data_IF_210411536134
#
_entry.id   IF_210411536134
#
_cell.length_a   1.000
_cell.length_b   1.000
_cell.length_c   1.000
_cell.angle_alpha   90.00
_cell.angle_beta   90.00
_cell.angle_gamma   90.00
#
_symmetry.space_group_name_H-M   'P 1'
#
loop_
_entity.id
_entity.type
_entity.pdbx_description
1 polymer ?
#
# COMPACT_ATOMS: atom_id res chain seq x y z
N UNK A 1 -7.71 -12.14 1.79
CA UNK A 1 -7.16 -12.59 0.54
C UNK A 1 -6.41 -13.39 0.59
N UNK A 2 -6.03 -14.32 -0.65
CA UNK A 2 -5.28 -15.40 -0.08
C UNK A 2 -4.17 -15.21 -1.78
N UNK A 3 -2.86 -14.47 -1.68
CA UNK A 3 -2.13 -14.82 -2.62
C UNK A 3 -1.63 -16.08 -3.12
N UNK A 4 -1.43 -16.43 -4.11
CA UNK A 4 -0.87 -17.68 -4.40
C UNK A 4 0.45 -17.64 -5.36
N UNK A 5 1.55 -18.54 -5.68
CA UNK A 5 2.96 -17.99 -5.97
C UNK A 5 3.47 -19.57 -6.76
N UNK A 6 3.29 -19.76 -7.75
CA UNK A 6 3.40 -20.49 -8.24
C UNK A 6 4.81 -20.64 -9.61
N UNK A 7 5.93 -21.41 -9.59
CA UNK A 7 7.09 -21.46 -10.42
C UNK A 7 6.90 -20.57 -11.73
N UNK A 8 7.56 -19.35 -11.30
CA UNK A 8 7.47 -18.25 -12.54
C UNK A 8 6.35 -17.84 -13.68
N UNK A 9 5.13 -18.26 -12.76
CA UNK A 9 3.73 -17.98 -12.75
C UNK A 9 3.61 -16.56 -12.31
N UNK A 10 2.82 -15.54 -13.00
CA UNK A 10 2.26 -14.27 -12.27
C UNK A 10 1.57 -15.04 -11.03
N UNK A 11 1.94 -14.18 -9.81
CA UNK A 11 0.87 -14.29 -8.82
C UNK A 11 -0.44 -14.05 -9.23
N UNK A 12 -1.76 -14.89 -8.53
CA UNK A 12 -3.01 -14.76 -8.99
C UNK A 12 -3.33 -14.56 -7.09
N UNK A 13 -4.57 -13.69 -7.16
CA UNK A 13 -5.31 -13.53 -5.90
C UNK A 13 -6.76 -14.25 -6.08
N UNK A 14 -6.73 -15.01 -4.55
CA UNK A 14 -7.98 -15.35 -4.65
C UNK A 14 -9.05 -14.65 -3.32
N UNK A 15 -9.74 -13.79 -4.11
CA UNK A 15 -10.53 -12.53 -3.19
C UNK A 15 -12.24 -13.53 -2.42
N UNK A 16 -11.39 -14.13 -1.05
CA UNK A 16 -12.25 -14.39 -0.02
C UNK A 16 -12.77 -13.56 0.70
N UNK A 17 -13.91 -12.46 0.52
CA UNK A 17 -14.02 -11.64 1.46
C UNK A 17 -14.77 -11.52 2.24
N UNK A 18 -14.90 -11.83 3.69
CA UNK A 18 -15.91 -12.25 4.37
C UNK A 18 -16.16 -13.97 4.72
N UNK A 19 -15.30 -14.46 4.52
CA UNK A 19 -15.15 -15.90 4.42
C UNK A 19 -14.12 -15.78 6.33
N UNK A 20 -14.48 -17.37 7.05
CA UNK A 20 -13.74 -17.37 8.20
C UNK A 20 -12.44 -18.10 8.12
N UNK A 21 -11.53 -17.80 8.92
CA UNK A 21 -9.97 -17.70 9.12
C UNK A 21 -10.24 -19.87 9.41
N UNK A 22 -11.00 -20.26 9.02
CA UNK A 22 -11.49 -21.86 8.64
C UNK A 22 -11.51 -22.18 7.54
N UNK A 23 -12.82 -20.90 6.74
CA UNK A 23 -12.83 -21.40 5.55
C UNK A 23 -11.52 -21.19 4.61
N UNK A 24 -11.13 -20.26 4.89
CA UNK A 24 -9.61 -19.95 3.89
C UNK A 24 -8.37 -20.67 4.70
N UNK A 25 -8.23 -21.48 5.66
CA UNK A 25 -7.22 -22.75 5.95
C UNK A 25 -7.59 -23.99 5.11
N UNK A 26 -9.19 -24.14 4.78
CA UNK A 26 -9.32 -25.77 4.17
C UNK A 26 -8.72 -25.61 2.57
N UNK A 27 -9.20 -23.79 2.20
CA UNK A 27 -8.73 -23.63 0.68
C UNK A 27 -6.83 -23.50 0.80
N UNK A 28 -6.12 -23.27 1.30
CA UNK A 28 -4.92 -23.65 1.35
C UNK A 28 -4.61 -24.85 0.93
N UNK A 29 -5.07 -25.67 1.94
CA UNK A 29 -4.71 -26.84 1.76
C UNK A 29 -5.23 -27.81 0.28
N UNK A 30 -6.03 -26.87 -0.38
CA UNK A 30 -6.44 -27.32 -1.71
C UNK A 30 -5.64 -26.66 -3.31
N UNK A 31 -4.67 -25.72 -2.56
CA UNK A 31 -4.00 -24.90 -3.62
C UNK A 31 -2.53 -25.27 -3.69
N UNK A 32 -2.26 -25.62 -5.04
CA UNK A 32 -0.62 -25.21 -4.85
C UNK A 32 0.06 -24.33 -5.13
N UNK A 33 1.69 -24.67 -4.66
CA UNK A 33 2.50 -23.36 -4.89
C UNK A 33 2.75 -23.30 -3.51
N UNK A 34 3.44 -21.94 -3.60
CA UNK A 34 3.45 -21.23 -1.96
C UNK A 34 1.96 -20.31 -2.05
N UNK A 35 1.39 -19.78 -0.69
CA UNK A 35 0.23 -19.69 -0.56
C UNK A 35 0.24 -18.03 0.56
N UNK A 36 0.10 -16.82 0.52
CA UNK A 36 0.33 -15.59 1.30
C UNK A 36 -1.08 -15.57 1.81
N UNK A 37 -1.21 -16.18 3.08
CA UNK A 37 -2.83 -15.19 3.65
C UNK A 37 -2.82 -13.73 4.08
N UNK A 38 -3.71 -12.98 3.64
CA UNK A 38 -3.68 -11.76 3.78
C UNK A 38 -4.81 -11.12 4.48
N UNK A 39 -4.84 -10.82 5.35
CA UNK A 39 -6.13 -10.20 6.35
C UNK A 39 -6.57 -9.04 5.71
N UNK A 40 -8.05 -8.82 5.71
CA UNK A 40 -8.74 -7.52 5.45
C UNK A 40 -8.63 -6.53 6.48
N UNK A 41 -7.89 -5.80 6.60
CA UNK A 41 -7.69 -4.91 8.20
C UNK A 41 -8.76 -3.29 8.38
N UNK A 42 -9.60 -3.71 6.83
CA UNK A 42 -10.41 -2.25 6.70
C UNK A 42 -10.88 -1.69 5.59
N UNK A 43 -12.36 -1.08 5.04
CA UNK A 43 -12.62 -0.93 4.25
C UNK A 43 -13.02 0.39 3.92
N UNK A 44 -12.83 1.26 2.70
CA UNK A 44 -13.15 2.52 2.94
C UNK A 44 -13.33 3.24 1.81
N UNK A 45 -13.81 4.65 1.82
CA UNK A 45 -14.54 5.15 0.19
C UNK A 45 -15.51 4.64 -0.24
N UNK A 46 -15.96 5.52 -1.06
CA UNK A 46 -16.95 5.27 -2.07
C UNK A 46 -16.75 5.10 -3.09
N UNK A 47 -17.28 4.51 -3.77
CA UNK A 47 -17.29 3.84 -5.20
C UNK A 47 -17.75 5.48 -6.17
N UNK A 48 -16.55 6.21 -7.40
CA UNK A 48 -16.68 6.50 -7.91
C UNK A 48 -17.17 6.35 -9.06
N UNK A 49 -18.41 7.06 -9.78
CA UNK A 49 -19.12 6.62 -11.04
C UNK A 49 -18.16 6.40 -12.65
N UNK A 50 -16.91 7.54 -12.26
CA UNK A 50 -16.66 8.13 -13.46
C UNK A 50 -15.15 8.27 -13.29
N UNK A 51 -14.07 8.13 -14.16
CA UNK A 51 -12.34 8.07 -14.22
C UNK A 51 -12.01 9.30 -13.97
N UNK A 52 -11.16 9.37 -12.58
CA UNK A 52 -10.69 10.96 -12.33
C UNK A 52 -10.36 11.43 -13.57
N UNK A 53 -10.69 12.75 -13.83
CA UNK A 53 -9.97 13.59 -14.33
C UNK A 53 -9.63 14.40 -14.28
N UNK A 54 -8.31 15.44 -14.29
CA UNK A 54 -7.31 14.79 -14.50
C UNK A 54 -7.04 13.01 -13.74
N UNK A 55 -6.64 12.30 -14.61
CA UNK A 55 -5.59 11.48 -13.35
C UNK A 55 -4.36 11.81 -11.92
N UNK A 56 -4.83 11.78 -10.64
CA UNK A 56 -4.27 12.26 -9.66
C UNK A 56 -3.40 11.52 -8.90
N UNK A 57 -2.39 10.99 -9.93
CA UNK A 57 -1.25 10.13 -9.18
C UNK A 57 -0.72 10.94 -8.60
N UNK A 58 0.08 10.57 -6.81
CA UNK A 58 0.80 11.10 -6.14
C UNK A 58 2.01 10.76 -5.72
N UNK A 59 3.23 10.49 -6.02
CA UNK A 59 4.13 9.55 -5.52
C UNK A 59 5.24 10.49 -4.44
N UNK A 60 4.74 9.84 -3.63
CA UNK A 60 5.46 10.38 -2.19
C UNK A 60 6.81 9.53 -1.76
N UNK A 61 8.12 10.49 -1.56
CA UNK A 61 9.15 9.79 -1.08
C UNK A 61 8.43 10.95 0.29
N UNK A 62 8.85 9.89 1.30
CA UNK A 62 9.03 9.27 2.72
C UNK A 62 10.59 9.57 3.41
N UNK A 63 11.33 10.06 4.14
CA UNK A 63 12.39 9.84 5.00
C UNK A 63 13.08 10.63 6.09
N UNK A 64 13.85 9.96 6.58
CA UNK A 64 14.59 10.73 7.87
C UNK A 64 15.90 10.67 6.96
N UNK A 65 16.24 11.89 7.73
CA UNK A 65 17.66 12.39 7.84
C UNK A 65 19.05 11.83 9.01
N UNK A 66 19.57 10.99 9.18
CA UNK A 66 20.86 10.98 9.78
C UNK A 66 21.79 11.99 9.94
N UNK A 67 23.02 11.67 10.98
CA UNK A 67 24.43 11.89 11.31
C UNK A 67 25.04 11.13 9.76
N UNK A 68 24.43 10.13 9.52
CA UNK A 68 24.89 8.85 8.83
C UNK A 68 24.83 8.98 7.04
N UNK A 69 23.57 9.72 7.11
CA UNK A 69 23.20 10.05 5.69
C UNK A 69 21.34 10.32 5.51
N UNK A 70 20.93 9.49 4.50
CA UNK A 70 19.46 9.74 4.47
C UNK A 70 18.68 8.14 4.54
N UNK A 71 17.63 7.93 5.03
CA UNK A 71 16.69 6.59 5.05
C UNK A 71 15.63 7.34 4.25
N UNK A 72 15.25 6.01 3.12
CA UNK A 72 14.32 7.18 2.61
C UNK A 72 13.32 5.57 1.75
N UNK A 73 12.00 6.25 1.41
CA UNK A 73 11.39 4.84 0.60
C UNK A 73 10.56 5.94 -0.21
N UNK A 74 9.29 5.06 -0.65
CA UNK A 74 8.85 5.89 -1.76
C UNK A 74 7.57 5.08 -1.97
N UNK A 75 6.39 5.55 -2.24
CA UNK A 75 5.36 5.11 -2.00
C UNK A 75 4.48 6.06 -3.69
N UNK A 76 3.40 5.06 -3.55
CA UNK A 76 2.39 6.04 -4.72
C UNK A 76 0.98 6.11 -4.40
N UNK A 77 0.21 6.90 -4.13
CA UNK A 77 -1.26 6.70 -4.31
C UNK A 77 -1.48 6.89 -5.91
N UNK A 78 -2.66 5.81 -6.10
CA UNK A 78 -2.54 6.21 -7.69
C UNK A 78 -3.83 7.05 -8.01
N UNK A 79 -4.73 7.42 -7.01
CA UNK A 79 -5.96 8.56 -7.16
C UNK A 79 -5.93 9.56 -6.07
N UNK A 80 -5.53 10.45 -5.88
CA UNK A 80 -5.70 11.49 -4.22
C UNK A 80 -6.84 12.36 -5.16
N UNK A 81 -8.36 12.30 -4.24
CA UNK A 81 -9.09 12.45 -4.36
C UNK A 81 -8.72 14.57 -4.65
N UNK A 82 -9.54 15.16 -5.33
CA UNK A 82 -9.68 16.48 -5.94
C UNK A 82 -8.91 17.84 -4.92
N UNK A 83 -10.22 17.17 -4.36
CA UNK A 83 -10.09 18.85 -3.07
C UNK A 83 -8.86 18.60 -2.27
N UNK A 84 -8.03 17.12 -2.06
CA UNK A 84 -6.75 16.84 -1.22
C UNK A 84 -5.88 17.47 -1.75
N UNK A 85 -4.82 18.00 -1.06
CA UNK A 85 -3.18 18.40 -1.17
C UNK A 85 -2.51 18.11 -0.79
N UNK A 86 -1.09 17.95 -1.22
CA UNK A 86 -0.19 17.43 -0.42
C UNK A 86 0.18 17.81 0.94
N UNK A 87 -0.14 18.97 1.37
CA UNK A 87 -0.25 19.21 3.10
C UNK A 87 -1.25 18.07 3.25
N UNK A 88 -2.67 17.73 3.02
CA UNK A 88 -3.19 16.67 3.58
C UNK A 88 -2.53 15.81 3.57
N UNK A 89 -2.06 14.93 2.65
CA UNK A 89 -1.78 13.85 2.47
C UNK A 89 -0.12 13.72 3.26
N UNK A 90 0.80 14.71 3.51
CA UNK A 90 1.73 14.50 4.46
C UNK A 90 1.59 15.31 5.92
N UNK A 91 0.58 15.47 5.96
CA UNK A 91 0.01 15.54 7.72
C UNK A 91 -0.35 14.21 7.94
N UNK A 92 -0.65 13.27 7.28
CA UNK A 92 -1.21 11.69 7.58
C UNK A 92 -0.20 10.82 7.09
N UNK A 93 1.29 11.41 6.99
CA UNK A 93 2.30 10.28 6.09
C UNK A 93 3.33 10.52 7.08
N UNK A 94 4.30 11.83 7.62
CA UNK A 94 5.19 12.24 8.35
C UNK A 94 5.16 11.87 9.72
N UNK A 95 5.68 11.09 10.29
CA UNK A 95 5.97 10.44 11.86
C UNK A 95 5.00 8.91 11.97
N UNK A 96 4.25 8.96 10.82
CA UNK A 96 3.11 7.63 10.96
C UNK A 96 3.73 6.87 10.22
N UNK A 97 4.30 6.79 9.01
CA UNK A 97 5.15 6.01 8.32
C UNK A 97 6.45 5.80 8.36
N UNK A 98 6.80 4.82 7.77
CA UNK A 98 8.23 3.84 7.90
C UNK A 98 8.82 5.03 6.71
N UNK A 99 10.39 4.91 7.26
CA UNK A 99 11.58 5.67 5.90
C UNK A 99 11.88 4.30 5.26
N UNK A 100 11.37 3.24 5.82
CA UNK A 100 12.35 1.91 5.19
C UNK A 100 11.47 1.11 5.28
N UNK A 101 11.53 -0.20 4.48
CA UNK A 101 10.39 -1.48 3.60
C UNK A 101 10.97 -2.57 4.96
N UNK A 102 11.97 -2.38 6.11
CA UNK A 102 12.08 -4.05 6.73
C UNK A 102 12.15 -3.56 7.76
N UNK A 103 12.11 -2.35 8.28
CA UNK A 103 12.34 -1.27 9.68
C UNK A 103 11.09 -0.99 9.95
N UNK A 104 10.99 -0.16 11.67
CA UNK A 104 10.09 0.69 12.09
C UNK A 104 10.61 2.02 12.08
N UNK A 105 11.58 2.03 11.42
CA UNK A 105 12.02 3.96 11.81
C UNK A 105 10.71 4.86 11.38
N UNK A 106 10.39 6.11 11.81
CA UNK A 106 9.67 6.43 10.84
C UNK A 106 9.49 7.67 10.50
N UNK A 107 9.22 7.99 9.35
CA UNK A 107 9.87 8.94 8.85
C UNK A 107 9.59 10.42 9.31
N UNK A 108 9.93 11.62 8.61
CA UNK A 108 9.91 12.76 9.56
C UNK A 108 10.24 13.86 8.47
N UNK A 109 10.15 13.04 7.43
CA UNK A 109 9.79 14.71 6.13
C UNK A 109 8.80 13.37 4.75
N UNK A 110 7.86 13.78 4.47
CA UNK A 110 7.07 13.63 2.64
C UNK A 110 7.61 14.60 2.16
N UNK A 111 8.32 14.69 0.64
CA UNK A 111 8.15 15.18 -0.55
C UNK A 111 7.27 14.43 -1.01
N UNK A 112 7.18 15.53 -2.59
CA UNK A 112 7.02 15.33 -3.94
C UNK A 112 7.73 14.27 -4.63
N UNK A 113 7.77 13.40 -5.08
CA UNK A 113 8.92 12.65 -6.14
C UNK A 113 8.74 13.47 -7.33
N UNK A 114 7.95 13.80 -8.11
CA UNK A 114 7.60 14.41 -8.89
C UNK A 114 6.72 16.17 -8.77
N UNK A 115 7.62 17.42 -8.10
CA UNK A 115 6.76 18.46 -8.15
C UNK A 115 6.95 19.19 -9.64
N UNK A 116 5.76 19.42 -10.13
CA UNK A 116 5.71 20.09 -11.55
C UNK A 116 5.86 21.72 -10.98
#
# INVERSE_FOLDING_TARGET
MLKQTIKGLRSLTVTAIGATDGDTTALIGLMAGKVEKFKNVGEGGVAIAAIPSPLNKKSIVVGKKDATGRLSTIFSVPHVKAAKTFKDLSTDVVGKFDCDYVLTTKCEYAKLKFDA
#
